data_IF_048125125265
#
_entry.id   IF_048125125265
#
_cell.length_a   1.000
_cell.length_b   1.000
_cell.length_c   1.000
_cell.angle_alpha   90.00
_cell.angle_beta   90.00
_cell.angle_gamma   90.00
#
_symmetry.space_group_name_H-M   'P 1'
#
loop_
_entity.id
_entity.type
_entity.pdbx_description
1 polymer ?
#
# COMPACT_ATOMS: atom_id res chain seq x y z
N UNK A 1 19.08 1.56 1.16
CA UNK A 1 18.71 3.47 2.09
C UNK A 1 19.63 4.18 1.92
N UNK A 2 21.27 4.12 2.27
CA UNK A 2 22.60 4.93 1.91
C UNK A 2 22.82 5.16 0.52
N UNK A 3 22.31 4.42 -0.54
CA UNK A 3 22.17 4.89 -1.87
C UNK A 3 21.19 6.62 -2.11
N UNK A 4 19.93 6.20 -1.73
CA UNK A 4 19.28 7.40 -1.62
C UNK A 4 19.43 9.02 -0.89
N UNK A 5 20.15 8.26 0.57
CA UNK A 5 21.28 10.05 0.59
C UNK A 5 22.35 10.15 0.18
N UNK A 6 22.93 8.98 -0.47
CA UNK A 6 24.20 9.52 -1.30
C UNK A 6 23.83 10.39 -3.08
N UNK A 7 22.17 10.13 -3.31
CA UNK A 7 22.26 10.94 -4.46
C UNK A 7 20.79 11.87 -4.62
N UNK A 8 20.72 12.53 -3.28
CA UNK A 8 20.09 13.47 -2.60
C UNK A 8 20.75 14.79 -3.35
N UNK A 9 20.00 15.76 -4.21
CA UNK A 9 20.68 16.65 -5.11
C UNK A 9 20.43 17.88 -3.82
N UNK A 10 21.65 18.01 -3.14
CA UNK A 10 21.82 18.76 -1.89
C UNK A 10 23.21 19.62 -1.62
N UNK A 11 23.79 20.32 -1.62
CA UNK A 11 24.75 21.27 -1.47
C UNK A 11 25.30 20.20 -0.23
N UNK A 12 24.73 18.97 0.78
CA UNK A 12 25.36 18.89 1.95
C UNK A 12 26.07 17.75 2.03
N UNK A 13 27.18 17.49 2.71
CA UNK A 13 28.16 16.72 2.78
C UNK A 13 27.20 15.04 2.65
N UNK A 14 27.07 13.82 1.66
CA UNK A 14 26.68 12.40 1.67
C UNK A 14 26.32 12.21 3.16
N UNK A 15 27.31 12.21 4.59
CA UNK A 15 27.17 11.97 5.86
C UNK A 15 25.32 11.98 6.62
N UNK A 16 25.24 13.92 6.28
CA UNK A 16 24.30 14.40 6.76
C UNK A 16 22.72 13.89 5.69
N UNK A 17 23.23 13.78 4.39
CA UNK A 17 21.92 13.36 3.36
C UNK A 17 21.52 11.70 3.55
N UNK A 18 22.58 11.35 4.50
CA UNK A 18 21.75 9.43 4.99
C UNK A 18 21.43 9.78 6.29
N UNK A 19 21.57 10.67 6.89
CA UNK A 19 21.33 10.92 8.29
C UNK A 19 19.78 11.63 8.53
N UNK A 20 20.01 12.32 6.96
CA UNK A 20 18.15 12.69 6.44
C UNK A 20 17.58 12.12 6.84
N UNK A 21 17.70 11.31 5.23
CA UNK A 21 16.51 10.30 5.07
C UNK A 21 16.59 8.86 6.43
N UNK A 22 17.40 8.60 6.82
CA UNK A 22 17.22 7.84 8.25
C UNK A 22 16.22 8.69 8.92
N UNK A 23 16.38 9.70 9.48
CA UNK A 23 15.63 10.34 10.27
C UNK A 23 14.33 10.60 9.50
N UNK A 24 14.20 10.67 8.73
CA UNK A 24 13.45 10.99 7.64
C UNK A 24 11.79 9.98 7.90
N UNK A 25 12.95 8.44 7.87
CA UNK A 25 12.20 6.85 7.99
C UNK A 25 12.01 6.65 9.30
N UNK A 26 12.85 7.42 10.31
CA UNK A 26 12.33 6.86 11.81
C UNK A 26 10.85 8.16 12.36
N UNK A 27 10.77 9.38 11.33
CA UNK A 27 9.80 9.97 11.86
C UNK A 27 8.39 9.65 12.04
N UNK A 28 8.03 9.50 13.85
CA UNK A 28 6.83 8.92 13.96
C UNK A 28 5.69 9.60 13.31
N UNK A 29 5.36 10.79 12.97
CA UNK A 29 4.39 11.89 13.06
C UNK A 29 4.38 11.65 11.45
N UNK A 30 5.43 11.85 10.43
CA UNK A 30 4.99 11.28 9.14
C UNK A 30 4.27 9.86 9.18
N UNK A 31 4.88 8.80 9.62
CA UNK A 31 4.28 7.20 9.50
C UNK A 31 2.61 7.28 9.88
N UNK A 32 2.39 8.21 11.12
CA UNK A 32 0.79 8.16 11.86
C UNK A 32 -0.16 8.79 10.25
N UNK A 33 0.67 10.07 9.41
CA UNK A 33 -0.06 10.51 8.18
C UNK A 33 0.35 10.07 7.13
N UNK A 34 0.72 8.51 6.94
CA UNK A 34 0.89 8.02 5.73
C UNK A 34 0.06 8.10 4.69
N UNK A 35 -1.17 7.51 5.92
CA UNK A 35 -2.87 7.46 4.73
C UNK A 35 -2.78 8.34 4.04
N UNK A 36 -2.31 9.90 4.43
CA UNK A 36 -3.11 10.91 4.01
C UNK A 36 -2.20 10.94 2.51
N UNK A 37 -0.91 10.75 2.62
CA UNK A 37 -0.34 10.43 1.09
C UNK A 37 -0.55 9.27 0.67
N UNK A 38 -0.73 8.24 0.99
CA UNK A 38 -1.60 7.26 0.28
C UNK A 38 -3.28 8.12 -0.57
N UNK A 39 -3.78 9.10 0.11
CA UNK A 39 -4.99 9.23 -0.34
C UNK A 39 -4.84 10.64 -1.50
N UNK A 40 -4.28 11.04 -0.85
CA UNK A 40 -3.58 12.33 -2.16
C UNK A 40 -2.94 11.62 -3.63
N UNK A 41 -2.65 10.37 -3.03
CA UNK A 41 -1.65 9.49 -4.77
C UNK A 41 -2.99 8.71 -5.37
N UNK A 42 -3.88 8.09 -4.75
CA UNK A 42 -4.80 7.32 -4.78
C UNK A 42 -5.77 9.00 -5.67
N UNK A 43 -6.04 9.55 -5.32
CA UNK A 43 -6.90 10.60 -5.99
C UNK A 43 -6.62 11.29 -7.38
N UNK A 44 -5.18 11.21 -7.76
CA UNK A 44 -4.78 11.64 -8.76
C UNK A 44 -4.50 10.46 -9.87
N UNK A 45 -4.32 9.13 -8.88
CA UNK A 45 -4.38 7.66 -10.16
C UNK A 45 -6.15 7.25 -10.45
N UNK A 46 -6.99 7.49 -9.49
CA UNK A 46 -8.31 7.33 -9.98
C UNK A 46 -9.14 8.61 -10.48
N UNK A 47 -8.65 9.49 -10.37
CA UNK A 47 -9.72 10.93 -10.70
C UNK A 47 -10.13 10.68 -12.15
N UNK A 48 -9.75 9.67 -13.23
CA UNK A 48 -10.39 9.21 -14.29
C UNK A 48 -11.18 8.36 -14.79
N UNK A 49 -11.17 7.37 -13.35
CA UNK A 49 -11.72 6.39 -13.32
C UNK A 49 -12.27 5.93 -12.43
N UNK A 50 -13.92 5.83 -11.98
CA UNK A 50 -14.61 5.89 -11.30
C UNK A 50 -14.41 4.35 -10.67
N UNK A 51 -14.43 2.79 -11.75
CA UNK A 51 -13.50 1.92 -11.67
C UNK A 51 -12.55 1.52 -11.68
N UNK A 52 -11.73 1.52 -11.12
CA UNK A 52 -10.35 1.34 -11.23
C UNK A 52 -9.85 -0.30 -11.18
N UNK A 53 -9.49 -1.35 -11.67
CA UNK A 53 -9.19 -2.86 -11.71
C UNK A 53 -8.20 -3.04 -10.62
N UNK A 54 -8.58 -3.11 -9.42
CA UNK A 54 -7.28 -3.24 -8.48
C UNK A 54 -6.57 -4.59 -8.35
N UNK A 55 -5.73 -5.05 -8.61
CA UNK A 55 -5.24 -5.87 -7.95
C UNK A 55 -4.21 -6.39 -6.65
N UNK A 56 -5.31 -7.35 -6.05
CA UNK A 56 -4.51 -6.86 -4.44
C UNK A 56 -3.70 -8.90 -4.59
N UNK A 57 -3.09 -8.25 -4.07
CA UNK A 57 -1.84 -9.74 -3.96
C UNK A 57 -0.64 -10.10 -2.01
N UNK A 58 -0.53 -10.97 -2.05
CA UNK A 58 0.40 -10.99 -0.59
C UNK A 58 1.84 -11.56 -1.56
N UNK A 59 2.82 -10.57 -0.69
CA UNK A 59 4.18 -11.22 -1.04
C UNK A 59 5.31 -10.87 0.65
N UNK A 60 5.93 -11.52 0.43
CA UNK A 60 7.23 -11.44 1.42
C UNK A 60 8.29 -10.71 1.49
N UNK A 61 8.26 -9.50 2.08
CA UNK A 61 9.49 -8.67 2.32
C UNK A 61 10.87 -9.45 3.72
N UNK A 62 11.47 -10.48 2.75
CA UNK A 62 12.61 -10.20 3.14
C UNK A 62 12.85 -11.90 3.28
N UNK A 63 14.13 -12.37 2.94
CA UNK A 63 14.64 -14.32 3.39
C UNK A 63 14.26 -14.67 4.58
N UNK A 64 13.89 -14.26 5.73
CA UNK A 64 13.74 -14.49 6.92
C UNK A 64 12.29 -15.08 7.15
N UNK A 65 11.20 -14.80 6.19
CA UNK A 65 9.37 -14.49 6.40
C UNK A 65 8.75 -14.43 7.35
N UNK A 66 9.47 -13.06 7.56
CA UNK A 66 8.93 -12.64 9.04
C UNK A 66 7.40 -11.36 8.68
N UNK A 67 7.34 -10.84 7.51
CA UNK A 67 6.52 -10.16 7.26
C UNK A 67 6.21 -9.85 5.93
N UNK A 68 4.86 -10.13 6.10
CA UNK A 68 4.28 -10.47 4.21
C UNK A 68 3.12 -8.73 4.13
N UNK A 69 3.51 -8.65 2.93
CA UNK A 69 3.00 -7.29 2.53
C UNK A 69 1.64 -7.50 2.22
N UNK A 70 0.70 -7.04 2.11
CA UNK A 70 -0.59 -7.11 0.80
C UNK A 70 -0.70 -6.07 0.73
N UNK A 71 -0.75 -6.19 -0.77
CA UNK A 71 -0.43 -4.74 -2.04
C UNK A 71 -2.05 -4.78 -2.75
N UNK A 72 -2.36 -3.62 -3.05
CA UNK A 72 -3.09 -2.89 -3.71
C UNK A 72 -3.18 -2.31 -4.91
N UNK A 73 -3.19 -2.52 -6.18
CA UNK A 73 -2.25 -1.43 -7.73
C UNK A 73 -3.67 -1.77 -8.02
N UNK A 74 -3.41 -0.71 -8.95
CA UNK A 74 -4.29 -0.46 -10.45
C UNK A 74 -3.08 -0.67 -11.65
N UNK A 75 -3.84 -1.45 -12.37
CA UNK A 75 -2.86 -1.84 -14.05
C UNK A 75 -3.18 -0.47 -14.68
N UNK A 76 -2.39 -0.16 -14.68
CA UNK A 76 -2.37 1.08 -15.50
C UNK A 76 -1.03 1.11 -17.22
N UNK A 77 -1.79 1.21 -18.15
CA UNK A 77 -0.75 0.63 -19.56
C UNK A 77 0.06 -0.05 -19.30
N UNK A 78 -0.30 -0.94 -18.74
CA UNK A 78 0.84 -2.24 -18.83
C UNK A 78 2.06 -2.33 -17.09
N UNK A 79 1.60 -0.80 -16.37
CA UNK A 79 2.63 -0.84 -15.46
C UNK A 79 1.42 -1.05 -14.18
N UNK A 80 1.95 -1.78 -13.27
CA UNK A 80 1.38 -1.66 -11.67
C UNK A 80 1.53 -0.38 -10.92
N UNK A 81 0.65 0.19 -10.85
CA UNK A 81 0.83 1.39 -9.11
C UNK A 81 0.34 1.08 -7.97
N UNK A 82 0.82 1.15 -7.18
CA UNK A 82 0.47 0.36 -5.52
C UNK A 82 -0.06 1.67 -5.20
N UNK A 83 -1.51 1.63 -5.43
CA UNK A 83 -2.38 2.13 -4.16
C UNK A 83 -2.65 2.55 -2.68
N UNK A 84 -2.08 1.16 -1.83
CA UNK A 84 -2.23 0.73 -0.63
C UNK A 84 -1.47 -0.27 -0.91
N UNK A 85 -0.52 -0.60 0.47
CA UNK A 85 0.20 -1.40 0.29
C UNK A 85 0.41 -1.57 2.22
N UNK A 86 0.79 -2.68 3.06
CA UNK A 86 0.59 -3.15 4.60
C UNK A 86 1.47 -4.66 4.67
N UNK A 87 2.03 -4.23 5.73
CA UNK A 87 3.19 -5.05 6.16
C UNK A 87 2.37 -5.84 7.17
N UNK A 88 2.43 -6.85 7.67
CA UNK A 88 1.70 -7.92 8.76
C UNK A 88 2.80 -9.48 8.70
N UNK A 89 2.35 -9.56 9.97
CA UNK A 89 3.21 -10.78 10.47
C UNK A 89 2.98 -12.14 9.55
N UNK A 90 3.86 -12.71 9.40
CA UNK A 90 3.29 -14.16 8.80
C UNK A 90 3.00 -14.87 9.40
N UNK A 91 1.95 -14.76 10.52
CA UNK A 91 1.01 -15.01 12.07
C UNK A 91 -0.19 -15.03 11.22
N UNK A 92 -0.23 -13.60 10.52
CA UNK A 92 -1.84 -13.06 10.29
C UNK A 92 -1.78 -13.27 8.59
N UNK A 93 -0.66 -13.76 7.82
CA UNK A 93 -1.07 -14.25 6.24
C UNK A 93 -2.38 -14.82 5.83
N UNK A 94 -3.30 -14.23 5.10
CA UNK A 94 -4.97 -14.81 4.89
C UNK A 94 -5.53 -15.13 6.16
N UNK A 95 -5.34 -13.97 7.29
CA UNK A 95 -6.13 -13.78 8.23
C UNK A 95 -7.35 -13.17 7.92
N UNK A 96 -8.44 -13.28 8.38
CA UNK A 96 -9.88 -12.41 8.22
C UNK A 96 -9.36 -11.32 9.01
N UNK A 97 -8.50 -11.02 9.79
CA UNK A 97 -8.31 -9.84 10.87
C UNK A 97 -7.66 -8.94 9.54
N UNK A 98 -6.39 -9.12 9.04
CA UNK A 98 -5.65 -8.38 8.09
C UNK A 98 -6.23 -8.14 7.13
N UNK A 99 -6.99 -9.11 6.47
CA UNK A 99 -7.91 -8.80 5.87
C UNK A 99 -9.05 -7.47 5.51
N UNK A 100 -10.04 -7.68 6.52
CA UNK A 100 -10.58 -6.81 6.93
C UNK A 100 -10.21 -5.33 7.38
N UNK A 101 -9.25 -5.24 8.24
CA UNK A 101 -8.47 -4.02 8.38
C UNK A 101 -7.76 -3.42 7.09
N UNK A 102 -7.21 -4.18 5.85
CA UNK A 102 -6.96 -3.40 4.71
C UNK A 102 -7.74 -2.97 3.65
N UNK A 103 -8.82 -3.84 3.56
CA UNK A 103 -9.72 -3.08 3.11
C UNK A 103 -10.61 -1.98 3.64
N UNK A 104 -10.68 -1.83 4.98
CA UNK A 104 -11.25 -1.01 5.53
C UNK A 104 -10.47 0.32 5.02
N UNK A 105 -8.70 -0.03 5.92
CA UNK A 105 -7.66 1.21 4.99
C UNK A 105 -8.03 1.53 3.81
N UNK A 106 -7.89 0.61 2.67
CA UNK A 106 -7.91 1.21 1.33
C UNK A 106 -9.55 1.77 0.88
N UNK A 107 -10.05 1.64 1.71
CA UNK A 107 -11.94 2.18 1.33
C UNK A 107 -11.75 3.59 1.94
N UNK A 108 -10.75 3.92 3.32
CA UNK A 108 -10.49 5.28 3.67
C UNK A 108 -9.61 5.82 2.36
N UNK A 109 -8.88 5.46 2.00
CA UNK A 109 -7.69 5.64 0.50
C UNK A 109 -8.98 6.33 -0.47
N UNK A 110 -9.21 5.34 -1.20
CA UNK A 110 -10.01 5.43 -2.40
C UNK A 110 -10.93 6.95 -2.07
N UNK A 111 -11.01 7.53 -3.40
CA UNK A 111 -11.91 8.67 -3.36
C UNK A 111 -13.53 8.03 -3.45
N UNK A 112 -14.26 8.79 -2.94
CA UNK A 112 -15.68 8.16 -2.28
C UNK A 112 -17.04 7.88 -3.72
N UNK A 113 -16.90 8.86 -4.66
CA UNK A 113 -17.13 8.50 -6.02
C UNK A 113 -16.46 6.77 -6.65
N UNK A 114 -15.63 6.30 -5.55
CA UNK A 114 -14.58 4.80 -6.43
C UNK A 114 -15.63 3.92 -5.98
N UNK A 115 -15.87 2.86 -7.21
CA UNK A 115 -16.29 1.14 -6.57
C UNK A 115 -14.99 0.60 -7.65
N UNK A 116 -14.26 -0.03 -7.07
CA UNK A 116 -13.11 -0.55 -7.73
C UNK A 116 -13.34 -2.46 -7.58
N UNK A 117 -13.19 -2.62 -9.34
CA UNK A 117 -13.03 -3.80 -9.17
C UNK A 117 -11.77 -4.83 -8.88
N UNK A 118 -12.19 -5.32 -7.20
CA UNK A 118 -11.05 -6.61 -6.94
C UNK A 118 -10.49 -7.40 -7.56
N UNK A 119 -9.03 -7.46 -7.68
CA UNK A 119 -8.71 -8.82 -8.37
C UNK A 119 -7.47 -9.55 -7.56
N UNK A 120 -7.77 -10.38 -7.20
CA UNK A 120 -7.44 -11.69 -6.55
C UNK A 120 -6.58 -12.86 -6.90
N UNK A 121 -5.76 -12.91 -6.14
CA UNK A 121 -5.29 -14.52 -6.60
C UNK A 121 -6.74 -15.94 -6.06
N UNK A 122 -6.02 -17.23 -6.09
CA UNK A 122 -7.22 -18.57 -5.63
C UNK A 122 -6.70 -18.54 -4.57
N UNK A 123 -5.74 -17.82 -3.69
CA UNK A 123 -5.38 -17.69 -2.16
C UNK A 123 -6.11 -17.40 -1.51
N UNK A 124 -6.95 -16.09 -1.69
CA UNK A 124 -8.16 -15.91 -0.92
C UNK A 124 -9.15 -16.63 -1.01
N UNK A 125 -9.71 -16.79 -0.37
CA UNK A 125 -11.14 -17.14 0.18
C UNK A 125 -12.41 -16.96 0.15
N UNK A 126 -13.57 -17.11 0.08
CA UNK A 126 -14.82 -16.93 0.02
C UNK A 126 -15.03 -15.71 1.31
N UNK A 127 -14.57 -15.58 2.30
CA UNK A 127 -14.62 -14.60 3.28
C UNK A 127 -14.27 -13.29 2.63
N UNK A 128 -13.31 -13.68 2.21
CA UNK A 128 -12.40 -11.99 1.45
C UNK A 128 -13.55 -11.44 0.80
N UNK A 129 -13.98 -12.18 -0.40
CA UNK A 129 -14.79 -11.77 -1.24
C UNK A 129 -16.22 -10.93 -0.67
N UNK A 130 -16.56 -11.85 0.89
CA UNK A 130 -18.10 -11.45 1.04
C UNK A 130 -17.60 -10.03 2.15
N UNK A 131 -16.18 -9.78 2.12
CA UNK A 131 -15.81 -8.31 3.08
C UNK A 131 -15.89 -7.18 1.95
N UNK A 132 -15.33 -7.68 1.01
CA UNK A 132 -15.53 -6.98 -0.41
C UNK A 132 -16.82 -6.82 -0.61
N UNK A 133 -17.56 -7.51 -0.92
CA UNK A 133 -19.11 -7.18 -1.34
C UNK A 133 -20.01 -6.34 -0.25
N UNK A 134 -19.51 -6.76 1.09
CA UNK A 134 -19.91 -5.41 2.09
C UNK A 134 -19.61 -4.04 2.22
N UNK A 135 -18.67 -3.10 0.76
CA UNK A 135 -18.06 -2.34 0.63
C UNK A 135 -18.70 -1.72 -0.35
N UNK A 136 -19.58 -2.36 -1.31
CA UNK A 136 -20.26 -2.44 -2.46
C UNK A 136 -19.36 -2.37 -3.34
N UNK A 137 -18.44 -3.28 -3.49
CA UNK A 137 -17.27 -3.08 -4.59
C UNK A 137 -17.35 -4.73 -5.34
#
# INVERSE_FOLDING_TARGET
LTELGRNLPTKARTKHNIKRIDRLLGNRHLHKERLAVYRWHASFICSGNTMPIVLVDWSDIREQKRLMVLRASVALHGRSVTLYEKAFPLSEQCSKKAHDQFLADLASILPSNTTPLIVSDAGFKVPWYKSVEKLGW
#
